data_IF_542821385006
#
_entry.id   IF_542821385006
#
_cell.length_a   1.000
_cell.length_b   1.000
_cell.length_c   1.000
_cell.angle_alpha   90.00
_cell.angle_beta   90.00
_cell.angle_gamma   90.00
#
_symmetry.space_group_name_H-M   'P 1'
#
loop_
_entity.id
_entity.type
_entity.pdbx_description
1 polymer ?
#
# COMPACT_ATOMS: atom_id res chain seq x y z
N UNK A 1 3.25 12.24 -17.22
CA UNK A 1 4.47 12.89 -17.05
C UNK A 1 5.20 12.85 -18.07
N UNK A 2 5.93 14.12 -18.56
CA UNK A 2 6.53 14.56 -19.74
C UNK A 2 7.47 13.64 -19.96
N UNK A 3 8.28 13.46 -21.31
CA UNK A 3 9.25 12.41 -21.07
C UNK A 3 10.64 12.77 -20.63
N UNK A 4 10.56 14.37 -20.71
CA UNK A 4 11.90 14.96 -19.83
C UNK A 4 11.65 15.46 -18.71
N UNK A 5 10.84 14.72 -17.57
CA UNK A 5 10.36 15.55 -16.46
C UNK A 5 11.34 14.57 -15.66
N UNK A 6 12.55 15.32 -15.07
CA UNK A 6 13.15 14.67 -13.51
C UNK A 6 12.79 15.57 -12.55
N UNK A 7 12.25 15.13 -11.69
CA UNK A 7 11.52 15.57 -10.50
C UNK A 7 12.64 15.76 -9.24
N UNK A 8 12.68 16.80 -8.93
CA UNK A 8 14.03 17.43 -7.70
C UNK A 8 14.24 16.86 -6.64
N UNK A 9 15.73 16.11 -7.42
CA UNK A 9 16.18 15.15 -6.08
C UNK A 9 16.08 13.79 -6.31
N UNK A 10 15.15 13.34 -7.53
CA UNK A 10 15.08 11.95 -8.14
C UNK A 10 16.05 12.02 -9.38
N UNK A 11 16.58 10.63 -9.80
CA UNK A 11 16.57 10.27 -11.06
C UNK A 11 16.12 9.53 -12.01
N UNK A 12 16.20 8.91 -12.83
CA UNK A 12 15.34 7.76 -13.97
C UNK A 12 16.04 6.58 -13.36
N UNK A 13 15.27 5.81 -12.82
CA UNK A 13 15.27 4.02 -12.49
C UNK A 13 16.10 3.75 -13.46
N UNK A 14 16.75 2.69 -13.06
CA UNK A 14 17.94 1.95 -14.03
C UNK A 14 16.87 0.80 -14.28
N UNK A 15 16.28 0.21 -13.12
CA UNK A 15 15.13 -0.91 -13.59
C UNK A 15 13.95 -0.41 -12.72
N UNK A 16 12.55 -0.96 -13.30
CA UNK A 16 11.30 -1.11 -13.11
C UNK A 16 11.06 -2.24 -11.60
N UNK A 17 11.94 -3.00 -11.42
CA UNK A 17 11.66 -4.23 -10.72
C UNK A 17 12.62 -4.04 -9.16
N UNK A 18 11.65 -4.22 -8.62
CA UNK A 18 12.74 -4.01 -6.85
C UNK A 18 12.30 -5.95 -6.22
N UNK A 19 13.89 -5.83 -6.07
CA UNK A 19 14.31 -7.36 -5.81
C UNK A 19 14.35 -7.44 -4.08
N UNK A 20 13.86 -8.46 -3.40
CA UNK A 20 13.92 -8.67 -2.10
C UNK A 20 14.79 -10.16 -2.29
N UNK A 21 15.78 -10.09 -1.07
CA UNK A 21 16.93 -11.48 -0.83
C UNK A 21 15.84 -12.13 0.05
N UNK A 22 15.25 -13.20 -0.50
CA UNK A 22 14.68 -14.57 0.51
C UNK A 22 13.47 -14.49 -0.21
N UNK A 23 12.43 -15.09 0.43
CA UNK A 23 11.05 -14.72 0.52
C UNK A 23 10.37 -13.39 0.92
N UNK A 24 9.56 -12.47 0.24
CA UNK A 24 8.97 -11.90 0.41
C UNK A 24 7.58 -12.22 0.74
N UNK A 25 7.06 -10.74 1.53
CA UNK A 25 5.73 -11.44 2.18
C UNK A 25 4.79 -10.17 1.67
N UNK A 26 3.97 -10.19 1.37
CA UNK A 26 3.00 -8.87 1.17
C UNK A 26 1.98 -8.51 1.79
N UNK A 27 1.76 -6.88 2.23
CA UNK A 27 0.45 -6.32 3.02
C UNK A 27 0.13 -5.77 3.04
N UNK A 28 -1.51 -5.60 2.31
CA UNK A 28 -2.68 -4.75 1.86
C UNK A 28 -2.27 -3.89 3.69
N UNK A 29 -1.94 -2.72 3.36
CA UNK A 29 -2.31 -1.89 4.60
C UNK A 29 -3.43 -1.26 5.04
N UNK A 30 -4.20 -0.61 3.57
CA UNK A 30 -4.97 -0.32 3.88
C UNK A 30 -5.34 0.69 2.38
N UNK A 31 -6.78 1.21 1.72
CA UNK A 31 -7.21 1.97 0.28
C UNK A 31 -7.36 3.50 1.27
N UNK A 32 -6.84 4.44 1.25
CA UNK A 32 -7.32 5.82 1.29
C UNK A 32 -8.13 6.79 0.22
N UNK A 33 -9.38 6.83 0.22
CA UNK A 33 -10.28 7.54 -1.14
C UNK A 33 -10.18 9.05 -0.28
N UNK A 34 -9.96 9.85 -1.46
CA UNK A 34 -10.37 11.19 -1.33
C UNK A 34 -11.46 11.70 -2.40
N UNK A 35 -12.25 13.11 -3.14
CA UNK A 35 -12.72 13.60 -3.51
C UNK A 35 -11.83 13.58 -5.03
N UNK A 36 -10.37 13.68 -4.72
CA UNK A 36 -9.62 13.54 -6.58
C UNK A 36 -8.65 12.58 -6.40
N UNK A 37 -8.26 11.67 -5.43
CA UNK A 37 -7.13 10.97 -5.09
C UNK A 37 -7.88 9.92 -4.70
N UNK A 38 -6.77 8.49 -5.18
CA UNK A 38 -6.77 7.15 -4.57
C UNK A 38 -5.30 6.96 -4.05
N UNK A 39 -5.49 6.78 -3.06
CA UNK A 39 -3.67 6.15 -2.32
C UNK A 39 -4.21 4.82 -1.70
N UNK A 40 -3.39 4.02 -2.30
CA UNK A 40 -3.39 2.07 -1.92
C UNK A 40 -1.82 2.11 -1.20
N UNK A 41 -2.03 1.37 -0.05
CA UNK A 41 -0.73 1.23 0.86
C UNK A 41 -0.58 -0.02 0.86
N UNK A 42 0.06 -0.75 0.73
CA UNK A 42 1.23 -2.07 0.17
C UNK A 42 2.43 -1.94 1.03
N UNK A 43 2.79 -2.93 2.08
CA UNK A 43 4.28 -3.15 2.34
C UNK A 43 4.40 -4.34 2.06
N UNK A 44 5.95 -4.53 1.49
CA UNK A 44 6.09 -5.88 0.90
C UNK A 44 7.94 -5.76 2.29
N UNK A 45 8.01 -6.89 3.03
CA UNK A 45 9.12 -7.61 3.47
C UNK A 45 9.98 -8.84 3.68
N UNK A 46 10.88 -8.86 3.84
CA UNK A 46 11.33 -10.01 3.68
C UNK A 46 10.86 -10.88 4.54
N UNK A 47 10.93 -12.49 5.07
CA UNK A 47 10.21 -12.93 5.66
C UNK A 47 10.25 -13.15 7.50
N UNK A 48 11.75 -13.03 6.92
CA UNK A 48 13.06 -13.06 8.18
C UNK A 48 13.15 -12.31 9.28
N UNK A 49 12.00 -10.80 8.85
CA UNK A 49 11.93 -9.44 9.41
C UNK A 49 10.84 -9.24 10.15
N UNK A 50 9.72 -10.95 9.85
CA UNK A 50 8.30 -10.67 10.28
C UNK A 50 8.22 -11.70 11.62
N UNK A 51 9.11 -12.02 11.98
CA UNK A 51 9.29 -13.57 13.29
C UNK A 51 7.88 -12.57 13.97
N UNK A 52 8.72 -10.88 14.98
CA UNK A 52 7.64 -11.33 16.04
C UNK A 52 6.11 -10.80 16.11
N UNK A 53 5.97 -10.74 14.06
CA UNK A 53 4.82 -10.39 14.04
C UNK A 53 3.74 -11.61 13.80
N UNK A 54 4.56 -12.58 13.26
CA UNK A 54 3.63 -14.29 12.96
C UNK A 54 3.01 -14.43 14.68
N UNK A 55 3.69 -14.34 15.51
CA UNK A 55 3.80 -15.11 16.77
C UNK A 55 2.40 -14.11 17.50
N UNK A 56 2.38 -12.80 16.89
CA UNK A 56 0.90 -12.43 17.67
C UNK A 56 -0.12 -12.61 16.80
N UNK A 57 -0.58 -13.58 16.08
CA UNK A 57 -1.77 -14.07 14.94
C UNK A 57 -1.93 -12.79 13.97
N UNK A 58 -1.25 -11.39 14.04
CA UNK A 58 -1.97 -10.41 12.94
C UNK A 58 -1.92 -10.47 11.59
N UNK A 59 -0.59 -11.93 10.60
CA UNK A 59 -0.41 -12.42 9.67
C UNK A 59 -1.79 -13.14 9.35
N UNK A 60 -3.01 -12.54 9.06
CA UNK A 60 -4.06 -13.33 8.04
C UNK A 60 -3.98 -12.67 6.83
N UNK A 61 -3.37 -13.77 6.32
CA UNK A 61 -3.64 -13.99 4.55
C UNK A 61 -5.00 -13.67 3.91
N UNK A 62 -5.67 -12.86 4.08
CA UNK A 62 -7.07 -13.20 3.29
C UNK A 62 -8.03 -11.83 3.51
N UNK A 63 -8.05 -11.61 2.10
CA UNK A 63 -9.20 -10.23 1.51
C UNK A 63 -9.52 -9.77 2.55
N UNK A 64 -8.91 -8.30 3.08
CA UNK A 64 -10.17 -7.47 3.56
C UNK A 64 -10.33 -6.75 2.03
N UNK A 65 -11.65 -7.46 1.33
CA UNK A 65 -12.19 -5.94 0.44
C UNK A 65 -12.84 -5.02 1.85
N UNK A 66 -12.12 -3.98 1.90
CA UNK A 66 -12.27 -3.05 2.80
C UNK A 66 -13.12 -2.22 1.92
N UNK A 67 -14.61 -2.57 1.73
CA UNK A 67 -16.14 -2.01 1.32
C UNK A 67 -15.98 -0.15 1.23
N UNK A 68 -15.17 0.54 0.38
CA UNK A 68 -15.35 1.76 0.65
C UNK A 68 -16.71 2.16 0.60
N UNK A 69 -16.75 3.07 1.97
CA UNK A 69 -18.21 3.61 2.25
C UNK A 69 -18.78 4.74 0.88
N UNK A 70 -19.99 4.50 0.67
CA UNK A 70 -20.08 5.41 -0.61
C UNK A 70 -20.43 6.58 0.01
N UNK A 71 -20.23 7.70 -1.28
CA UNK A 71 -20.52 9.15 -1.28
C UNK A 71 -21.58 9.61 -0.15
N UNK A 72 -22.68 8.58 0.00
CA UNK A 72 -24.18 9.02 0.40
C UNK A 72 -24.10 8.86 2.12
N UNK A 73 -23.13 7.93 2.72
CA UNK A 73 -22.69 7.53 4.06
C UNK A 73 -21.74 8.91 4.26
N UNK A 74 -20.86 9.11 3.72
CA UNK A 74 -20.12 10.06 4.33
C UNK A 74 -20.63 11.07 4.67
N UNK A 75 -21.55 11.65 3.78
CA UNK A 75 -22.26 12.77 4.18
C UNK A 75 -23.55 13.24 5.37
N UNK A 76 -23.79 11.75 5.99
CA UNK A 76 -24.64 11.43 7.04
C UNK A 76 -23.66 11.94 8.40
N UNK A 77 -22.22 11.98 8.16
CA UNK A 77 -21.74 11.49 9.66
C UNK A 77 -20.86 13.37 9.78
N UNK A 78 -21.54 14.27 8.91
CA UNK A 78 -20.80 15.31 9.35
C UNK A 78 -22.81 16.76 10.09
N UNK A 79 -23.51 15.77 10.54
CA UNK A 79 -24.47 16.31 11.32
C UNK A 79 -24.33 15.70 12.96
#
# INVERSE_FOLDING_TARGET
TPPEYEPPGFKAGVNDSLWFEGTAVHFRVGDIQSRFHTMKLRVTAAQSRLGKLQEAGQLSENDMEMETPSLSQMRAAEM
#
